data_IF_590674844017
#
_entry.id   IF_590674844017
#
_cell.length_a   1.000
_cell.length_b   1.000
_cell.length_c   1.000
_cell.angle_alpha   90.00
_cell.angle_beta   90.00
_cell.angle_gamma   90.00
#
_symmetry.space_group_name_H-M   'P 1'
#
loop_
_entity.id
_entity.type
_entity.pdbx_description
1 polymer ?
#
# COMPACT_ATOMS: atom_id res chain seq x y z
N UNK A 1 1.88 16.51 -2.53
CA UNK A 1 1.88 15.95 -0.96
C UNK A 1 2.35 14.25 -1.43
N UNK A 2 3.60 13.62 -0.86
CA UNK A 2 4.06 11.88 -0.70
C UNK A 2 3.01 12.02 1.22
N UNK A 3 2.01 11.55 0.87
CA UNK A 3 1.51 11.17 2.48
C UNK A 3 2.10 9.85 2.89
N UNK A 4 2.60 9.77 4.20
CA UNK A 4 3.26 8.62 5.05
C UNK A 4 1.76 8.35 5.15
N UNK A 5 1.29 6.53 5.35
CA UNK A 5 0.20 6.13 6.15
C UNK A 5 0.59 4.93 6.84
N UNK A 6 0.57 5.00 8.34
CA UNK A 6 1.33 3.82 8.64
C UNK A 6 0.01 2.85 8.74
N UNK A 7 0.42 1.42 8.28
CA UNK A 7 -0.75 0.14 8.38
C UNK A 7 -0.14 -0.89 9.29
N UNK A 8 -0.85 -1.53 9.76
CA UNK A 8 -0.92 -3.07 10.31
C UNK A 8 -0.96 -4.04 9.51
N UNK A 9 -0.23 -5.15 9.43
CA UNK A 9 -0.58 -5.92 7.92
C UNK A 9 -0.36 -7.64 8.74
N UNK A 10 -1.48 -8.26 8.92
CA UNK A 10 -1.57 -9.58 9.67
C UNK A 10 -2.27 -10.83 8.50
N UNK A 11 -1.59 -11.93 9.28
CA UNK A 11 -2.20 -13.42 8.55
C UNK A 11 -3.54 -14.09 9.32
N UNK A 12 -4.59 -14.00 8.37
CA UNK A 12 -5.56 -14.66 9.49
C UNK A 12 -6.47 -15.53 8.64
N UNK A 13 -6.58 -16.96 9.10
CA UNK A 13 -7.65 -17.98 8.40
C UNK A 13 -7.38 -18.13 6.71
N UNK A 14 -6.10 -18.14 6.65
CA UNK A 14 -5.35 -18.32 4.90
C UNK A 14 -5.53 -16.78 4.21
N UNK A 15 -6.25 -15.67 5.02
CA UNK A 15 -6.28 -14.43 4.46
C UNK A 15 -4.66 -13.55 5.09
N UNK A 16 -4.80 -12.53 4.42
CA UNK A 16 -3.63 -11.23 4.13
C UNK A 16 -4.64 -10.04 4.73
N UNK A 17 -4.45 -9.23 5.39
CA UNK A 17 -5.21 -8.15 5.88
C UNK A 17 -4.48 -7.13 6.01
N UNK A 18 -4.69 -6.59 5.41
CA UNK A 18 -4.27 -4.81 6.01
C UNK A 18 -5.17 -3.69 6.41
N UNK A 19 -5.19 -3.33 7.93
CA UNK A 19 -5.30 -2.01 8.47
C UNK A 19 -4.98 -0.90 8.53
N UNK A 20 -5.83 0.58 7.99
CA UNK A 20 -5.10 2.02 8.60
C UNK A 20 -6.31 2.48 8.70
N UNK A 21 -5.71 3.77 9.30
CA UNK A 21 -6.75 4.70 9.73
C UNK A 21 -6.85 6.33 8.67
N UNK A 22 -8.15 6.22 8.26
CA UNK A 22 -8.60 7.20 7.61
C UNK A 22 -8.96 8.21 8.12
N UNK A 23 -8.22 9.62 7.93
CA UNK A 23 -9.07 11.19 8.60
C UNK A 23 -9.83 11.49 7.31
N UNK A 24 -11.46 11.81 7.54
CA UNK A 24 -12.46 12.07 6.31
C UNK A 24 -13.12 13.20 7.27
N UNK A 25 -12.70 14.42 6.81
CA UNK A 25 -13.67 15.35 7.33
C UNK A 25 -13.59 15.16 9.06
N UNK A 26 -12.12 15.41 9.27
CA UNK A 26 -11.68 15.07 11.25
C UNK A 26 -12.44 13.88 11.59
N UNK A 27 -13.29 12.69 11.45
CA UNK A 27 -13.80 11.62 11.79
C UNK A 27 -12.94 10.61 11.47
N UNK A 28 -12.16 9.85 12.47
CA UNK A 28 -11.02 8.86 12.09
C UNK A 28 -12.30 7.64 11.82
N UNK A 29 -11.77 7.04 10.26
CA UNK A 29 -12.69 6.13 9.94
C UNK A 29 -11.60 4.82 9.53
N UNK A 30 -11.60 3.71 10.31
CA UNK A 30 -10.85 2.18 10.23
C UNK A 30 -11.29 1.62 8.91
N UNK A 31 -10.12 1.29 8.42
CA UNK A 31 -10.06 0.46 6.76
C UNK A 31 -9.41 -0.35 7.39
N UNK A 32 -10.21 -1.80 6.42
CA UNK A 32 -10.07 -2.95 6.67
C UNK A 32 -9.92 -3.52 5.03
N UNK A 33 -8.58 -4.06 4.42
CA UNK A 33 -8.16 -4.55 3.56
C UNK A 33 -8.37 -5.76 3.25
N UNK A 34 -8.77 -6.88 2.78
CA UNK A 34 -8.31 -8.42 3.21
C UNK A 34 -8.70 -8.84 1.80
N UNK A 35 -7.43 -10.14 1.45
CA UNK A 35 -7.24 -10.96 0.15
C UNK A 35 -7.18 -12.18 0.81
N UNK A 36 -8.09 -13.16 -0.82
CA UNK A 36 -7.50 -14.38 -0.09
C UNK A 36 -6.47 -15.02 -0.53
N UNK A 37 -5.52 -15.86 -0.87
CA UNK A 37 -3.99 -16.11 -0.99
C UNK A 37 -3.87 -15.55 -2.44
N UNK A 38 -3.47 -14.30 -2.95
CA UNK A 38 -3.41 -14.46 -4.79
C UNK A 38 -2.25 -15.14 -5.41
N UNK A 39 -2.24 -15.25 -6.70
CA UNK A 39 -1.33 -15.79 -7.45
C UNK A 39 -0.44 -14.61 -7.04
N UNK A 40 0.78 -15.47 -7.18
CA UNK A 40 2.44 -15.86 -5.96
C UNK A 40 2.78 -14.23 -6.02
N UNK A 41 2.65 -13.15 -7.23
CA UNK A 41 3.19 -12.24 -7.30
C UNK A 41 1.91 -11.18 -7.54
N UNK A 42 0.97 -11.08 -7.59
CA UNK A 42 -0.06 -10.27 -7.35
C UNK A 42 -1.33 -10.30 -6.28
N UNK A 43 -1.38 -9.56 -5.55
CA UNK A 43 -2.69 -9.79 -4.45
C UNK A 43 -3.57 -8.22 -4.85
N UNK A 44 -4.85 -8.72 -4.89
CA UNK A 44 -6.45 -7.71 -5.17
C UNK A 44 -7.03 -7.15 -3.65
N UNK A 45 -6.70 -7.15 -2.77
CA UNK A 45 -7.23 -6.29 -1.65
C UNK A 45 -8.65 -5.63 -1.95
N UNK A 46 -9.61 -6.00 -1.36
CA UNK A 46 -10.80 -5.18 -0.93
C UNK A 46 -10.80 -4.72 0.23
N UNK A 47 -11.18 -3.13 -0.20
CA UNK A 47 -11.14 -2.70 0.97
C UNK A 47 -12.26 -1.89 1.84
N UNK A 48 -12.67 -2.26 3.04
CA UNK A 48 -13.59 -1.64 3.58
C UNK A 48 -13.59 -0.39 4.79
N UNK A 49 -15.15 0.34 4.93
CA UNK A 49 -14.90 0.59 5.96
C UNK A 49 -16.14 0.29 7.02
N UNK A 50 -16.53 -0.07 7.99
CA UNK A 50 -17.81 -0.49 8.90
C UNK A 50 -18.74 -1.93 7.62
N UNK A 51 -17.53 -2.50 7.03
CA UNK A 51 -18.64 -3.09 5.62
C UNK A 51 -18.67 -2.85 4.49
N UNK A 52 -18.98 -1.17 4.65
CA UNK A 52 -19.14 -0.94 3.21
C UNK A 52 -17.87 -0.94 2.41
N UNK A 53 -18.08 -1.04 0.71
CA UNK A 53 -16.95 -1.07 0.32
C UNK A 53 -16.19 0.23 -0.41
N UNK A 54 -14.78 0.55 -0.10
CA UNK A 54 -14.47 1.91 -0.70
C UNK A 54 -13.51 1.51 -1.65
N UNK A 55 -12.94 0.86 -1.90
CA UNK A 55 -11.92 0.48 -2.47
C UNK A 55 -11.55 -0.81 -3.31
N UNK A 56 -10.86 -1.00 -4.32
CA UNK A 56 -9.89 -2.57 -4.26
C UNK A 56 -8.77 -2.20 -4.89
N UNK A 57 -7.78 -2.79 -4.22
CA UNK A 57 -6.17 -2.19 -4.12
C UNK A 57 -5.65 -3.46 -4.89
N UNK A 58 -4.74 -3.09 -5.99
CA UNK A 58 -4.05 -3.88 -6.38
C UNK A 58 -2.38 -3.94 -6.07
N UNK A 59 -1.97 -4.92 -5.14
CA UNK A 59 -0.29 -5.01 -5.04
C UNK A 59 0.82 -5.98 -5.65
N UNK A 60 1.17 -5.42 -6.33
CA UNK A 60 2.36 -6.41 -7.70
C UNK A 60 3.43 -6.31 -6.56
N UNK A 61 4.22 -7.49 -6.50
CA UNK A 61 5.57 -7.58 -5.78
C UNK A 61 6.41 -7.60 -7.36
N UNK A 62 6.94 -6.20 -7.10
CA UNK A 62 8.45 -6.19 -8.66
C UNK A 62 9.52 -7.01 -8.25
N UNK A 63 9.90 -6.98 -6.50
CA UNK A 63 11.00 -7.63 -6.40
C UNK A 63 11.39 -7.36 -4.44
N UNK A 64 11.78 -8.73 -4.27
CA UNK A 64 11.80 -8.72 -2.63
C UNK A 64 13.25 -9.18 -2.01
N UNK A 65 13.98 -8.80 -1.12
CA UNK A 65 14.70 -9.69 -0.37
C UNK A 65 14.08 -9.66 0.74
N UNK A 66 13.83 -10.73 1.37
CA UNK A 66 12.99 -11.07 2.57
C UNK A 66 13.53 -10.67 3.77
N UNK A 67 14.61 -10.62 3.55
CA UNK A 67 15.83 -9.90 4.78
C UNK A 67 15.48 -8.09 5.14
N UNK A 68 15.44 -7.78 4.01
CA UNK A 68 15.65 -6.44 4.20
C UNK A 68 14.67 -5.31 3.42
N UNK A 69 14.02 -5.67 2.68
CA UNK A 69 13.22 -4.94 1.31
C UNK A 69 11.82 -5.24 0.46
N UNK A 70 10.62 -4.80 0.19
CA UNK A 70 10.45 -5.08 -0.84
C UNK A 70 9.76 -3.84 -1.68
N UNK A 71 9.83 -4.30 -2.70
CA UNK A 71 9.54 -3.37 -4.21
C UNK A 71 8.13 -3.69 -4.37
N UNK A 72 7.19 -2.83 -4.55
CA UNK A 72 5.69 -2.75 -4.66
C UNK A 72 5.18 -1.92 -5.79
N UNK A 73 4.49 -1.90 -7.08
CA UNK A 73 3.60 -1.52 -7.66
C UNK A 73 2.16 -1.67 -7.00
N UNK A 74 1.71 -0.48 -6.54
CA UNK A 74 0.30 -0.64 -6.08
C UNK A 74 -0.58 0.26 -6.69
N UNK A 75 -1.69 0.11 -6.91
CA UNK A 75 -2.75 0.77 -7.62
C UNK A 75 -4.09 0.66 -6.91
N UNK A 76 -4.52 1.73 -6.69
CA UNK A 76 -6.00 1.85 -6.02
C UNK A 76 -7.37 2.08 -6.85
N UNK A 77 -8.62 1.28 -7.04
CA UNK A 77 -9.47 1.69 -7.84
C UNK A 77 -10.80 2.10 -6.63
N UNK A 78 -10.76 3.70 -6.92
CA UNK A 78 -11.80 4.16 -5.79
C UNK A 78 -13.44 4.08 -6.18
N UNK A 79 -14.37 2.97 -5.57
CA UNK A 79 -15.30 2.28 -5.54
C UNK A 79 -16.79 4.04 -4.99
N UNK A 80 -15.98 4.36 -4.13
CA UNK A 80 -16.81 5.80 -3.34
C UNK A 80 -16.32 6.72 -3.46
N UNK A 81 -17.31 8.00 -2.97
CA UNK A 81 -16.66 9.31 -2.43
C UNK A 81 -16.49 9.88 -3.81
N UNK A 82 -15.62 11.43 -3.30
CA UNK A 82 -15.69 12.71 -4.60
C UNK A 82 -14.36 11.87 -5.80
N UNK A 83 -13.36 10.40 -5.19
CA UNK A 83 -12.81 10.35 -6.16
C UNK A 83 -13.33 8.57 -6.95
N UNK A 84 -14.21 8.61 -7.07
CA UNK A 84 -15.25 7.58 -7.38
C UNK A 84 -14.69 7.41 -8.66
N UNK A 85 -14.39 6.18 -9.46
CA UNK A 85 -14.08 5.47 -10.36
C UNK A 85 -12.47 6.25 -11.09
N UNK A 86 -11.87 6.81 -10.39
CA UNK A 86 -10.48 7.42 -10.50
C UNK A 86 -9.61 5.86 -10.18
N UNK A 87 -8.66 6.08 -10.72
CA UNK A 87 -7.65 5.21 -10.15
C UNK A 87 -6.37 5.86 -9.81
N UNK A 88 -5.46 5.81 -8.66
CA UNK A 88 -4.42 6.40 -8.16
C UNK A 88 -3.24 4.69 -8.22
N UNK A 89 -2.11 5.19 -8.66
CA UNK A 89 -1.15 4.61 -8.74
C UNK A 89 -0.12 4.78 -8.18
N UNK A 90 1.38 3.94 -7.59
CA UNK A 90 2.58 3.81 -6.89
C UNK A 90 3.38 3.20 -6.92
N UNK A 91 4.58 3.42 -6.97
CA UNK A 91 5.98 2.30 -6.62
C UNK A 91 6.30 2.97 -5.34
N UNK A 92 6.33 1.57 -4.41
CA UNK A 92 6.96 2.06 -3.04
C UNK A 92 7.67 0.69 -2.96
N UNK A 93 8.73 1.26 -2.19
CA UNK A 93 9.97 0.66 -1.01
C UNK A 93 10.05 0.40 -0.04
N UNK A 94 9.47 -0.65 0.73
CA UNK A 94 9.53 -0.58 2.26
C UNK A 94 10.57 -1.36 2.80
N UNK A 95 11.31 -0.51 3.99
CA UNK A 95 12.44 -1.56 4.19
C UNK A 95 11.60 -1.85 5.81
N UNK A 96 12.67 -3.10 5.87
CA UNK A 96 12.45 -3.58 7.27
C UNK A 96 12.97 -2.73 8.91
N UNK A 97 14.03 -2.09 8.34
CA UNK A 97 14.82 -0.82 9.16
C UNK A 97 14.35 0.37 8.66
N UNK A 98 13.76 1.18 9.41
CA UNK A 98 13.40 2.40 8.93
C UNK A 98 14.45 3.03 9.30
N UNK A 99 15.89 3.29 9.74
CA UNK A 99 17.07 3.87 9.31
C UNK A 99 17.29 4.35 8.33
N UNK A 100 17.06 2.69 6.97
CA UNK A 100 17.82 2.89 5.70
C UNK A 100 16.50 3.24 4.64
N UNK A 101 17.32 4.87 4.45
CA UNK A 101 16.73 5.67 3.63
C UNK A 101 17.27 5.32 2.03
N UNK A 102 18.22 5.00 2.28
CA UNK A 102 18.73 4.73 0.65
C UNK A 102 17.69 3.54 -0.60
N UNK A 103 17.98 3.53 -1.26
CA UNK A 103 16.84 2.78 -2.47
C UNK A 103 18.00 1.27 -2.87
N UNK A 104 17.46 0.33 -2.25
CA UNK A 104 18.54 -1.00 -2.39
C UNK A 104 18.86 -1.27 -4.32
N UNK A 105 20.06 -1.76 -4.30
CA UNK A 105 20.76 -1.78 -5.38
C UNK A 105 20.59 -2.53 -6.40
N UNK A 106 19.47 -3.67 -5.88
CA UNK A 106 18.73 -4.26 -6.66
C UNK A 106 17.30 -3.69 -7.07
N UNK A 107 16.95 -3.04 -6.70
CA UNK A 107 15.93 -2.17 -6.94
C UNK A 107 15.86 -0.85 -7.91
N UNK A 108 16.97 -0.65 -7.96
CA UNK A 108 17.69 0.52 -8.39
C UNK A 108 17.00 0.39 -10.37
N UNK A 109 17.66 -0.76 -10.77
CA UNK A 109 17.40 -0.91 -12.32
C UNK A 109 15.94 -1.23 -12.30
N UNK A 110 15.04 -1.66 -11.65
CA UNK A 110 13.64 -1.74 -11.92
C UNK A 110 12.55 -0.53 -11.42
N UNK A 111 13.45 0.28 -11.08
CA UNK A 111 12.74 2.15 -10.44
C UNK A 111 13.29 2.71 -11.60
N UNK A 112 14.31 2.66 -12.24
CA UNK A 112 15.34 3.07 -13.55
C UNK A 112 14.12 4.22 -14.20
N UNK A 113 14.47 5.64 -13.85
CA UNK A 113 13.60 6.69 -15.08
C UNK A 113 12.18 7.01 -13.81
N UNK A 114 12.15 6.25 -12.94
CA UNK A 114 11.03 6.57 -11.55
C UNK A 114 11.73 7.97 -10.43
N UNK A 115 11.27 8.80 -10.48
CA UNK A 115 11.13 10.26 -9.30
C UNK A 115 10.76 9.68 -8.07
N UNK A 116 11.45 8.53 -7.63
CA UNK A 116 10.94 8.19 -6.14
C UNK A 116 11.14 9.49 -5.27
N UNK A 117 10.02 9.72 -4.26
CA UNK A 117 10.23 10.79 -3.45
C UNK A 117 10.23 9.82 -2.05
N UNK A 118 10.95 10.53 -1.31
CA UNK A 118 10.65 10.17 0.43
C UNK A 118 9.60 10.08 0.64
N UNK A 119 8.80 9.34 1.13
CA UNK A 119 7.62 9.30 2.00
C UNK A 119 8.13 10.00 3.23
N UNK A 120 7.06 10.93 3.82
CA UNK A 120 6.79 12.34 4.60
C UNK A 120 5.70 11.71 5.70
N UNK A 121 5.69 11.18 6.64
CA UNK A 121 4.94 11.46 7.65
C UNK A 121 4.23 12.89 8.15
N UNK A 122 3.20 13.29 6.77
CA UNK A 122 2.79 14.30 7.20
C UNK A 122 1.84 14.06 8.34
N UNK A 123 2.63 15.22 9.51
CA UNK A 123 1.48 15.51 10.99
C UNK A 123 0.57 16.34 10.47
N UNK A 124 -0.60 15.71 9.77
CA UNK A 124 -1.68 16.53 10.25
C UNK A 124 -2.27 17.19 11.16
#
# INVERSE_FOLDING_TARGET
>A
PNVCQPFKTSQSEGKYVVEYTLKVDGQENNVHCETENGETETLTFNCKIGGYAIDTTILVVLDTNNDDYGLFYICASYLTGPYKDLKADNYMIVRRDASKQDIPERAKNLISGKNLQKCEITKS
#
